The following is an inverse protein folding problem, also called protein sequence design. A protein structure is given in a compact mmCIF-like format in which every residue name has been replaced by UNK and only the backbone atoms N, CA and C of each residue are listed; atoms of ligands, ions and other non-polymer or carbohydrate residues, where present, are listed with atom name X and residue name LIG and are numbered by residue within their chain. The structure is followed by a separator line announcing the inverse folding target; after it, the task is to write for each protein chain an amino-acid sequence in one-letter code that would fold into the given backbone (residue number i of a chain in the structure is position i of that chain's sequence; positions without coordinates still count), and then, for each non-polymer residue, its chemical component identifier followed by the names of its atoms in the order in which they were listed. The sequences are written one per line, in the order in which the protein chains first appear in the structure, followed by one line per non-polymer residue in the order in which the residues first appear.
data_IF_291384304135
#
_entry.id   IF_291384304135
#
_cell.length_a   1.000
_cell.length_b   1.000
_cell.length_c   1.000
_cell.angle_alpha   90.00
_cell.angle_beta   90.00
_cell.angle_gamma   90.00
#
_symmetry.space_group_name_H-M   'P 1'
#
loop_
_entity.id
_entity.type
_entity.pdbx_description
1 polymer ?
#
# COMPACT_ATOMS: atom_id res chain seq x y z
N UNK A 1 -2.24 18.06 -16.02
CA UNK A 1 -1.03 18.10 -14.94
C UNK A 1 -0.75 19.28 -14.43
N UNK A 2 -0.90 20.37 -15.02
CA UNK A 2 -0.82 21.64 -14.73
C UNK A 2 -2.08 22.04 -14.02
N UNK A 3 -3.34 21.78 -14.04
CA UNK A 3 -4.36 22.05 -13.16
C UNK A 3 -4.30 21.33 -11.59
N UNK A 4 -3.76 20.22 -11.72
CA UNK A 4 -3.89 19.09 -10.54
C UNK A 4 -2.29 19.33 -9.51
N UNK A 5 -1.86 20.79 -9.73
CA UNK A 5 -0.57 21.21 -9.30
C UNK A 5 -0.52 21.90 -8.73
N UNK A 6 -1.90 23.04 -8.72
CA UNK A 6 -2.00 24.39 -8.11
C UNK A 6 -1.33 25.52 -9.40
N UNK A 7 -0.06 25.41 -10.14
CA UNK A 7 0.24 25.87 -10.60
C UNK A 7 -0.08 26.68 -11.90
N UNK A 8 0.24 27.60 -12.16
CA UNK A 8 -0.07 28.48 -13.74
C UNK A 8 0.42 27.40 -14.31
N UNK A 9 0.02 26.93 -15.82
CA UNK A 9 0.61 26.78 -16.54
C UNK A 9 2.21 26.73 -16.73
N UNK A 10 2.30 27.97 -17.08
CA UNK A 10 3.67 28.79 -17.17
C UNK A 10 4.65 28.70 -15.67
N UNK A 11 4.35 28.42 -14.44
CA UNK A 11 5.21 28.06 -13.96
C UNK A 11 5.38 26.68 -13.80
N UNK A 12 4.55 25.57 -14.07
CA UNK A 12 4.52 24.42 -14.04
C UNK A 12 5.72 23.75 -15.07
N UNK A 13 5.53 24.76 -16.00
CA UNK A 13 6.24 24.59 -17.27
C UNK A 13 7.79 25.00 -17.05
N UNK A 14 7.80 26.11 -16.27
CA UNK A 14 9.25 26.36 -16.05
C UNK A 14 9.83 25.45 -14.77
N UNK A 15 9.08 24.97 -14.15
CA UNK A 15 9.68 24.13 -12.57
C UNK A 15 9.90 22.78 -13.61
N UNK A 16 9.18 22.05 -14.55
CA UNK A 16 9.10 21.15 -15.17
C UNK A 16 11.00 21.19 -16.27
N UNK A 17 10.91 22.48 -16.68
CA UNK A 17 11.73 22.65 -17.67
C UNK A 17 12.90 22.45 -17.44
N UNK A 18 13.20 23.52 -16.04
CA UNK A 18 14.56 23.79 -15.09
C UNK A 18 14.97 22.55 -14.39
N UNK A 19 13.59 22.09 -13.56
CA UNK A 19 14.43 20.89 -12.72
C UNK A 19 13.85 19.74 -12.82
N UNK A 20 12.69 19.12 -13.82
CA UNK A 20 12.43 17.51 -14.00
C UNK A 20 13.36 17.65 -15.41
N UNK A 21 13.53 17.82 -16.60
CA UNK A 21 13.40 17.84 -17.90
C UNK A 21 14.79 17.17 -17.76
N UNK A 22 16.37 18.14 -16.90
CA UNK A 22 17.86 17.66 -17.25
C UNK A 22 17.63 16.41 -16.31
N UNK A 23 16.80 15.78 -15.57
CA UNK A 23 17.15 14.40 -15.11
C UNK A 23 16.40 14.05 -15.71
N UNK A 24 15.36 13.55 -16.10
CA UNK A 24 15.02 13.09 -17.11
C UNK A 24 15.51 12.74 -18.68
N UNK A 25 16.29 13.78 -18.87
CA UNK A 25 16.85 13.25 -20.31
C UNK A 25 18.57 12.30 -19.82
N UNK A 26 18.91 12.86 -18.12
CA UNK A 26 19.97 12.07 -17.85
C UNK A 26 19.58 10.31 -17.63
N UNK A 27 19.11 10.39 -17.14
CA UNK A 27 18.10 8.75 -16.90
C UNK A 27 17.67 7.82 -17.99
N UNK A 28 17.05 8.68 -18.64
CA UNK A 28 17.02 7.85 -20.32
C UNK A 28 18.03 7.47 -21.28
N UNK A 29 19.32 8.06 -20.49
CA UNK A 29 20.81 7.76 -21.43
C UNK A 29 21.51 6.79 -20.24
N UNK A 30 21.24 7.01 -18.93
CA UNK A 30 21.76 6.39 -17.66
C UNK A 30 21.27 4.55 -18.13
N UNK A 31 22.70 4.13 -18.09
CA UNK A 31 22.15 1.96 -18.00
C UNK A 31 21.51 1.81 -16.68
N UNK A 32 21.52 2.31 -15.72
CA UNK A 32 20.75 2.21 -14.57
C UNK A 32 19.37 2.15 -14.67
N UNK A 33 19.30 3.32 -15.56
CA UNK A 33 17.56 3.51 -15.41
C UNK A 33 16.71 3.57 -17.26
N UNK A 34 17.94 2.53 -17.41
CA UNK A 34 17.44 1.67 -18.67
C UNK A 34 16.27 1.07 -18.60
N UNK A 35 16.36 -0.20 -17.86
CA UNK A 35 15.33 -0.83 -17.38
C UNK A 35 13.77 0.30 -16.71
N UNK A 36 13.86 1.06 -16.08
CA UNK A 36 12.78 2.19 -15.70
C UNK A 36 12.38 2.68 -17.06
N UNK A 37 13.40 3.08 -18.09
CA UNK A 37 13.22 3.71 -19.49
C UNK A 37 12.26 2.82 -20.29
N UNK A 38 12.75 1.13 -20.20
CA UNK A 38 12.13 0.64 -21.36
C UNK A 38 10.45 -0.21 -20.55
N UNK A 39 9.97 0.28 -19.56
CA UNK A 39 8.96 0.26 -19.14
C UNK A 39 7.99 1.41 -19.30
N UNK A 40 7.43 1.58 -20.52
CA UNK A 40 6.92 3.30 -20.40
C UNK A 40 5.60 3.60 -18.99
N UNK A 41 5.01 2.42 -18.89
CA UNK A 41 4.02 2.69 -17.55
C UNK A 41 4.62 2.79 -16.03
N UNK A 42 5.47 2.17 -15.85
CA UNK A 42 6.34 2.48 -14.71
C UNK A 42 6.63 4.04 -14.99
N UNK A 43 7.24 4.04 -15.82
CA UNK A 43 8.20 5.27 -15.85
C UNK A 43 7.27 6.57 -16.07
N UNK A 44 6.23 6.58 -16.54
CA UNK A 44 5.32 7.60 -16.31
C UNK A 44 4.91 7.76 -14.92
N UNK A 45 4.86 6.37 -13.94
CA UNK A 45 4.25 6.41 -12.61
C UNK A 45 5.07 7.35 -12.01
N UNK A 46 6.38 6.94 -12.32
CA UNK A 46 7.54 7.38 -11.58
C UNK A 46 7.81 8.86 -11.67
N UNK A 47 7.31 9.13 -13.16
CA UNK A 47 7.47 10.80 -13.16
C UNK A 47 6.08 11.60 -12.50
N UNK A 48 5.15 11.01 -12.46
CA UNK A 48 3.60 11.33 -12.23
C UNK A 48 4.12 11.62 -10.22
N UNK A 49 4.21 10.77 -9.50
CA UNK A 49 4.68 11.07 -8.28
C UNK A 49 5.77 12.03 -8.01
N UNK A 50 6.98 12.16 -8.80
CA UNK A 50 8.11 12.92 -9.25
C UNK A 50 6.86 14.26 -9.23
N UNK A 51 6.36 14.19 -10.23
CA UNK A 51 5.53 15.84 -10.10
C UNK A 51 5.06 15.93 -9.08
N UNK A 52 3.71 14.56 -8.05
CA UNK A 52 3.01 14.59 -6.89
C UNK A 52 4.46 15.54 -5.92
N UNK A 53 5.56 14.97 -5.67
CA UNK A 53 6.36 15.25 -4.32
C UNK A 53 6.67 17.16 -4.76
N UNK A 54 6.88 17.14 -6.04
CA UNK A 54 7.17 19.05 -6.11
C UNK A 54 5.88 19.84 -5.87
N UNK A 55 4.58 18.95 -6.06
CA UNK A 55 3.34 20.04 -5.91
C UNK A 55 3.49 19.97 -4.44
N UNK A 56 3.32 18.91 -3.60
CA UNK A 56 3.17 18.79 -2.56
C UNK A 56 3.92 19.86 -1.75
N UNK A 57 5.36 19.77 -2.21
CA UNK A 57 6.51 20.70 -1.73
C UNK A 57 6.10 22.33 -2.00
N UNK A 58 5.30 22.64 -3.24
CA UNK A 58 4.92 24.20 -3.01
C UNK A 58 3.72 24.33 -2.60
N UNK A 59 2.54 23.56 -3.01
CA UNK A 59 0.94 23.75 -2.30
C UNK A 59 0.72 23.62 -0.74
N UNK A 60 1.60 22.00 -0.87
CA UNK A 60 1.09 21.77 0.76
C UNK A 60 -0.49 20.76 0.81
N UNK A 61 -0.50 20.34 0.08
CA UNK A 61 -2.04 19.65 -0.28
C UNK A 61 -1.95 18.32 -0.03
N UNK A 62 -0.42 17.61 0.35
CA UNK A 62 -0.34 16.47 0.45
C UNK A 62 0.93 16.62 0.93
N UNK A 63 1.31 15.21 1.95
CA UNK A 63 2.74 15.41 2.72
C UNK A 63 3.50 14.64 1.33
N UNK A 64 4.88 15.21 1.45
CA UNK A 64 5.48 15.44 0.34
C UNK A 64 6.19 13.79 0.45
N UNK A 65 6.70 13.68 1.74
CA UNK A 65 7.00 12.15 2.57
C UNK A 65 6.32 10.89 1.43
N UNK A 66 4.78 11.09 1.47
CA UNK A 66 4.40 9.79 1.12
C UNK A 66 4.38 9.43 -0.67
N UNK A 67 4.63 10.43 -1.02
CA UNK A 67 4.69 10.79 -2.74
C UNK A 67 6.47 10.23 -2.49
N UNK A 68 7.30 10.94 -2.16
CA UNK A 68 8.78 10.39 -2.25
C UNK A 68 8.39 8.96 -1.93
N UNK A 69 8.00 8.29 -0.95
CA UNK A 69 8.07 7.35 -0.76
C UNK A 69 7.56 5.83 -1.83
N UNK A 70 6.33 7.04 -2.70
CA UNK A 70 6.42 6.05 -4.26
C UNK A 70 7.18 5.69 -5.18
N UNK A 71 7.55 7.15 -5.20
CA UNK A 71 8.60 7.54 -6.23
C UNK A 71 9.98 6.24 -5.53
N UNK A 72 10.21 5.77 -4.69
CA UNK A 72 11.60 4.99 -4.36
C UNK A 72 11.09 3.52 -4.72
N UNK A 73 9.49 3.22 -4.44
CA UNK A 73 8.91 1.91 -5.17
C UNK A 73 8.62 1.50 -6.41
N UNK A 74 8.52 2.42 -7.24
CA UNK A 74 8.51 2.52 -8.57
C UNK A 74 9.96 2.35 -8.94
N UNK A 75 10.87 2.78 -8.37
CA UNK A 75 12.19 2.63 -8.71
C UNK A 75 12.89 0.91 -8.36
N UNK A 76 12.68 0.83 -7.13
CA UNK A 76 12.87 -0.66 -6.70
C UNK A 76 12.08 -2.07 -7.41
N UNK A 77 10.65 -1.13 -7.82
CA UNK A 77 10.05 -2.25 -8.75
C UNK A 77 10.82 -2.99 -10.16
N UNK A 78 11.65 -1.77 -10.49
CA UNK A 78 12.10 -1.90 -12.01
C UNK A 78 13.55 -2.97 -11.61
N UNK A 79 13.78 -3.19 -10.37
CA UNK A 79 15.05 -3.53 -10.00
C UNK A 79 16.39 -2.81 -10.04
N UNK A 80 16.29 -1.35 -10.18
CA UNK A 80 17.24 -0.48 -9.76
C UNK A 80 17.77 -0.28 -8.27
N UNK A 81 18.73 -0.82 -8.09
CA UNK A 81 19.43 -0.45 -6.46
C UNK A 81 19.17 1.57 -6.02
N UNK A 82 18.41 1.44 -5.32
CA UNK A 82 18.15 2.95 -4.36
C UNK A 82 19.72 3.32 -4.07
N UNK A 83 20.77 2.84 -3.98
CA UNK A 83 22.26 3.49 -3.79
C UNK A 83 22.52 4.29 -4.59
N UNK A 84 22.34 3.44 -6.48
CA UNK A 84 22.55 3.90 -7.73
C UNK A 84 22.01 5.05 -7.52
N UNK A 85 20.41 5.54 -7.27
CA UNK A 85 20.01 6.61 -7.59
C UNK A 85 20.47 7.55 -7.02
N UNK A 86 20.57 7.63 -5.51
CA UNK A 86 20.06 8.25 -4.05
C UNK A 86 20.84 9.78 -4.54
N UNK A 87 22.03 10.13 -5.31
CA UNK A 87 22.51 11.05 -5.24
C UNK A 87 21.88 11.74 -6.39
N UNK A 88 21.31 11.20 -7.37
CA UNK A 88 20.47 11.66 -8.79
C UNK A 88 19.81 12.67 -8.04
N UNK A 89 18.69 12.14 -6.79
CA UNK A 89 16.88 12.39 -6.21
C UNK A 89 18.01 13.19 -4.96
N UNK A 90 19.11 13.08 -4.61
CA UNK A 90 19.44 14.31 -3.98
C UNK A 90 20.03 15.52 -4.49
N UNK A 91 20.14 15.37 -6.17
CA UNK A 91 20.64 16.41 -6.79
C UNK A 91 19.24 17.13 -7.53
N UNK A 92 18.41 16.34 -7.29
CA UNK A 92 17.41 16.92 -7.95
C UNK A 92 16.46 17.82 -7.01
N UNK A 93 16.31 17.59 -5.99
CA UNK A 93 15.59 18.52 -4.36
C UNK A 93 17.11 19.53 -3.98
N UNK A 94 17.73 19.36 -4.56
CA UNK A 94 18.79 20.44 -4.62
C UNK A 94 18.74 21.48 -6.01
N UNK A 95 18.53 21.34 -6.57
CA UNK A 95 18.03 21.77 -8.00
C UNK A 95 17.06 22.25 -7.89
N UNK A 96 15.53 21.74 -7.16
CA UNK A 96 14.43 22.37 -6.76
C UNK A 96 14.68 23.18 -5.62
N UNK A 97 15.66 23.08 -4.67
CA UNK A 97 16.17 24.42 -3.52
C UNK A 97 16.69 25.48 -4.17
N UNK A 98 17.47 25.50 -5.23
CA UNK A 98 17.79 26.31 -6.25
C UNK A 98 16.84 27.07 -6.81
N UNK A 99 16.16 26.48 -7.43
CA UNK A 99 15.22 27.09 -8.30
C UNK A 99 14.24 28.00 -7.13
N UNK A 100 13.56 27.51 -6.39
CA UNK A 100 12.55 27.73 -5.17
C UNK A 100 13.43 29.23 -4.66
N UNK A 101 15.13 29.25 -4.27
CA UNK A 101 15.86 30.10 -3.94
C UNK A 101 15.88 31.65 -5.03
N UNK A 102 15.86 31.22 -6.38
CA UNK A 102 15.65 32.23 -7.79
C UNK A 102 14.15 32.45 -8.23
N UNK A 103 13.25 32.16 -7.73
CA UNK A 103 11.78 32.73 -8.01
C UNK A 103 11.87 33.51 -6.86
N UNK A 104 11.85 34.73 -7.76
CA UNK A 104 11.70 36.19 -6.94
C UNK A 104 10.24 36.90 -7.04
N UNK A 105 9.39 35.89 -8.39
CA UNK A 105 8.34 36.68 -8.88
C UNK A 105 7.49 35.63 -8.55
N UNK A 106 7.38 34.51 -7.99
CA UNK A 106 6.10 33.75 -7.88
C UNK A 106 6.28 32.73 -6.37
N UNK A 107 7.12 33.26 -5.83
CA UNK A 107 6.82 32.91 -4.08
C UNK A 107 7.64 33.63 -3.50
N UNK A 108 6.74 34.36 -2.39
CA UNK A 108 7.18 35.60 -1.98
C UNK A 108 7.03 35.66 -0.41
N UNK A 109 7.76 35.95 0.37
CA UNK A 109 7.85 36.12 1.97
C UNK A 109 7.77 34.61 2.92
N UNK A 110 6.44 34.17 3.14
CA UNK A 110 5.69 32.92 3.62
C UNK A 110 6.32 31.76 3.33
N UNK A 111 5.64 32.18 2.05
CA UNK A 111 5.32 30.85 1.39
C UNK A 111 6.36 30.09 0.83
N UNK A 112 7.18 31.11 0.75
CA UNK A 112 9.03 30.30 0.19
C UNK A 112 9.88 29.62 0.99
N UNK A 113 9.31 30.39 2.66
CA UNK A 113 9.57 29.80 3.84
C UNK A 113 9.27 28.69 4.28
N UNK A 114 7.71 28.10 4.04
CA UNK A 114 7.09 27.15 3.96
C UNK A 114 7.63 25.71 3.03
N UNK A 115 7.89 26.31 1.59
CA UNK A 115 8.28 25.61 0.58
C UNK A 115 10.00 24.95 1.21
N UNK A 116 10.27 25.69 1.54
CA UNK A 116 12.18 25.32 2.29
C UNK A 116 12.01 24.84 3.03
N UNK A 117 11.33 24.92 4.30
CA UNK A 117 10.57 23.97 5.53
C UNK A 117 10.11 22.53 5.42
N UNK A 118 9.56 22.26 4.12
CA UNK A 118 8.89 20.79 3.62
C UNK A 118 10.09 20.31 2.67
N UNK A 119 10.80 21.10 2.30
CA UNK A 119 11.86 20.54 1.62
C UNK A 119 12.93 20.13 2.18
N UNK A 120 13.25 21.01 3.48
CA UNK A 120 14.33 20.37 4.92
C UNK A 120 13.71 19.55 5.38
N UNK A 121 12.19 19.43 5.48
CA UNK A 121 11.77 17.46 6.34
C UNK A 121 12.04 16.46 5.08
N UNK A 122 11.79 16.96 3.69
CA UNK A 122 12.06 16.00 2.70
C UNK A 122 13.43 15.64 3.05
N UNK A 123 14.30 15.90 2.96
CA UNK A 123 15.52 15.98 2.73
C UNK A 123 16.28 15.80 4.27
N UNK A 124 15.50 15.76 5.32
CA UNK A 124 16.30 14.85 6.72
C UNK A 124 15.07 13.50 6.46
N UNK A 125 14.02 13.23 5.60
CA UNK A 125 13.35 12.01 5.64
C UNK A 125 14.96 11.40 4.82
N UNK A 126 15.26 10.11 5.18
CA UNK A 126 16.61 9.37 5.17
C UNK A 126 15.52 8.69 3.62
N UNK A 127 16.03 9.22 2.80
CA UNK A 127 16.24 7.76 1.60
C UNK A 127 16.59 6.53 1.86
N UNK A 128 16.32 5.57 1.98
CA UNK A 128 16.40 4.41 2.42
C UNK A 128 16.57 3.50 4.09
N UNK A 129 15.88 3.87 5.01
CA UNK A 129 15.53 2.64 5.79
C UNK A 129 14.37 2.31 5.78
N UNK A 130 14.21 1.90 4.15
CA UNK A 130 12.84 0.56 3.88
C UNK A 130 12.68 -0.65 4.37
N UNK A 131 14.16 -1.04 4.97
CA UNK A 131 14.17 -2.13 5.68
C UNK A 131 13.52 -1.54 7.59
N UNK A 132 13.34 -0.50 7.43
CA UNK A 132 12.55 0.32 8.64
C UNK A 132 11.24 0.76 8.35
N UNK A 133 11.03 0.56 7.08
CA UNK A 133 9.58 1.37 6.80
C UNK A 133 8.73 0.19 6.68
N UNK A 134 9.09 -1.20 6.84
CA UNK A 134 8.14 -1.99 7.96
C UNK A 134 7.69 -1.85 8.99
N UNK A 135 8.42 -1.10 9.40
CA UNK A 135 9.16 -0.50 11.15
C UNK A 135 8.11 0.98 11.49
N UNK A 136 8.26 2.01 10.48
CA UNK A 136 7.82 3.12 10.38
C UNK A 136 6.00 3.51 10.84
N UNK A 137 5.18 2.64 10.44
CA UNK A 137 4.31 1.74 11.20
C UNK A 137 3.17 1.69 11.88
N UNK A 138 4.37 1.48 13.12
CA UNK A 138 4.32 1.19 14.27
C UNK A 138 3.93 2.08 14.95
N UNK A 139 2.82 2.81 15.28
CA UNK A 139 2.71 3.97 16.23
C UNK A 139 3.06 2.99 17.31
N UNK A 140 4.08 2.96 18.40
CA UNK A 140 4.46 2.68 19.64
C UNK A 140 3.45 2.07 20.31
N UNK A 141 2.29 1.45 20.12
CA UNK A 141 1.44 0.91 21.40
C UNK A 141 2.21 -0.15 22.03
N UNK A 142 2.45 -0.26 23.13
CA UNK A 142 3.54 -1.17 23.98
C UNK A 142 2.10 -1.93 24.18
N UNK A 143 1.25 -2.63 23.75
CA UNK A 143 0.53 -3.50 23.93
C UNK A 143 0.31 -4.34 22.37
N UNK A 144 1.40 -5.79 22.61
CA UNK A 144 0.96 -6.43 21.22
C UNK A 144 -0.58 -7.07 21.59
N UNK A 145 -1.27 -6.69 19.89
CA UNK A 145 -2.77 -7.46 20.31
C UNK A 145 -2.69 -8.95 19.79
N UNK A 146 -3.11 -9.64 21.18
CA UNK A 146 -3.22 -10.92 20.89
C UNK A 146 -3.78 -11.63 19.22
N UNK A 147 -5.05 -10.75 18.50
CA UNK A 147 -5.44 -10.74 17.38
C UNK A 147 -4.23 -10.95 16.63
N UNK A 148 -3.31 -10.07 16.27
CA UNK A 148 -2.32 -10.20 15.39
C UNK A 148 -0.92 -11.48 15.39
N UNK A 149 -0.74 -11.23 17.19
CA UNK A 149 0.20 -12.90 17.58
C UNK A 149 -0.38 -13.77 17.50
N UNK A 150 -1.35 -14.22 17.45
CA UNK A 150 -2.11 -15.73 16.78
C UNK A 150 -2.15 -15.34 15.37
N UNK A 151 -1.82 -14.77 14.32
CA UNK A 151 -1.71 -15.01 13.15
C UNK A 151 -0.29 -15.13 12.50
N UNK A 152 0.54 -14.90 13.41
CA UNK A 152 1.89 -15.07 12.99
C UNK A 152 2.18 -16.58 13.59
N UNK A 153 2.57 -17.09 12.53
CA UNK A 153 3.29 -18.57 12.57
C UNK A 153 4.19 -18.85 13.37
N UNK A 154 5.04 -18.02 13.38
CA UNK A 154 6.62 -17.58 14.59
C UNK A 154 5.99 -17.89 15.93
N UNK A 155 5.01 -17.12 16.20
CA UNK A 155 4.39 -16.78 17.72
C UNK A 155 3.16 -18.36 17.83
N UNK A 156 2.63 -18.86 17.10
CA UNK A 156 1.85 -20.26 17.25
C UNK A 156 2.61 -21.68 16.75
N UNK A 157 3.84 -21.34 16.69
CA UNK A 157 4.48 -22.62 16.15
C UNK A 157 3.82 -23.63 15.28
N UNK A 158 3.33 -23.15 14.16
CA UNK A 158 2.74 -23.47 13.45
C UNK A 158 3.98 -23.61 12.56
N UNK A 159 4.22 -25.12 11.47
CA UNK A 159 5.30 -25.09 10.38
C UNK A 159 4.75 -24.36 9.06
N UNK A 160 5.28 -23.48 8.32
CA UNK A 160 5.30 -23.20 7.06
C UNK A 160 4.91 -23.95 6.51
N UNK A 161 3.65 -23.37 5.45
CA UNK A 161 3.30 -23.95 4.85
C UNK A 161 3.52 -23.75 2.84
N UNK A 162 4.45 -24.35 2.24
CA UNK A 162 4.27 -23.57 1.18
C UNK A 162 3.49 -23.77 -0.05
N UNK A 163 3.21 -22.55 -0.96
CA UNK A 163 2.27 -22.47 -2.30
C UNK A 163 2.05 -23.93 -2.91
N UNK A 164 3.52 -24.30 -2.90
CA UNK A 164 3.11 -25.53 -4.08
C UNK A 164 2.62 -26.70 -3.62
N UNK A 165 2.80 -26.94 -2.43
CA UNK A 165 2.80 -28.31 -0.89
C UNK A 165 1.47 -28.31 -1.08
N UNK A 166 0.81 -26.75 -0.59
CA UNK A 166 -0.90 -26.40 -0.37
C UNK A 166 -1.43 -26.98 -1.61
N UNK A 167 -0.95 -26.81 -3.13
CA UNK A 167 -1.70 -26.69 -4.19
C UNK A 167 -1.90 -28.57 -4.83
N UNK A 168 -0.58 -28.91 -4.24
CA UNK A 168 -0.69 -30.24 -4.69
C UNK A 168 -1.50 -31.46 -3.74
N UNK A 169 -2.02 -30.53 -2.00
CA UNK A 169 -3.25 -31.27 -1.49
C UNK A 169 -4.72 -31.17 -2.14
N UNK A 170 -4.86 -30.66 -3.22
CA UNK A 170 -6.16 -30.10 -4.06
C UNK A 170 -7.03 -30.05 -2.91
N UNK A 171 -6.37 -28.82 -1.61
CA UNK A 171 -7.47 -28.21 -1.11
C UNK A 171 -8.70 -27.05 -2.11
N UNK A 172 -7.89 -27.24 -3.34
CA UNK A 172 -8.91 -26.43 -3.79
C UNK A 172 -9.14 -26.68 -5.65
N UNK A 173 -10.30 -26.63 -6.28
CA UNK A 173 -10.23 -27.05 -7.81
C UNK A 173 -9.99 -25.60 -8.50
N UNK A 174 -9.64 -26.16 -9.99
CA UNK A 174 -9.33 -25.16 -10.74
C UNK A 174 -9.99 -24.33 -10.95
N UNK A 175 -11.51 -24.34 -11.16
CA UNK A 175 -12.97 -23.47 -11.40
C UNK A 175 -12.88 -22.68 -10.63
N UNK A 176 -12.42 -23.01 -8.85
CA UNK A 176 -12.89 -22.14 -7.85
C UNK A 176 -11.35 -20.64 -8.16
N UNK A 177 -10.11 -21.96 -8.26
CA UNK A 177 -8.94 -21.13 -8.59
C UNK A 177 -8.97 -19.81 -9.67
N UNK A 178 -9.47 -20.23 -10.39
CA UNK A 178 -9.70 -19.26 -11.65
C UNK A 178 -10.54 -18.04 -11.25
N UNK A 179 -11.70 -18.34 -10.45
CA UNK A 179 -12.55 -17.43 -9.91
C UNK A 179 -11.73 -16.12 -9.11
N UNK A 180 -11.38 -17.02 -8.37
CA UNK A 180 -11.02 -15.89 -7.73
C UNK A 180 -9.40 -15.56 -7.80
N UNK A 181 -8.95 -15.61 -9.15
CA UNK A 181 -7.57 -14.75 -9.54
C UNK A 181 -8.79 -13.78 -10.37
N UNK A 182 -9.89 -14.32 -11.21
CA UNK A 182 -10.63 -13.70 -12.18
C UNK A 182 -11.06 -11.98 -11.50
N UNK A 183 -11.41 -12.21 -10.30
CA UNK A 183 -12.65 -11.86 -9.44
C UNK A 183 -11.42 -10.53 -9.06
N UNK A 184 -9.77 -11.31 -8.52
CA UNK A 184 -9.05 -9.57 -8.03
C UNK A 184 -8.32 -9.23 -8.82
N UNK A 185 -8.39 -9.47 -9.92
CA UNK A 185 -7.61 -8.84 -11.30
C UNK A 185 -8.47 -8.10 -11.44
N UNK A 186 -9.83 -8.44 -12.09
CA UNK A 186 -11.18 -6.95 -11.99
C UNK A 186 -11.03 -6.41 -11.18
N UNK A 187 -11.21 -6.75 -9.79
CA UNK A 187 -10.67 -5.61 -8.41
C UNK A 187 -9.94 -4.69 -8.90
N UNK A 188 -8.38 -4.97 -9.33
CA UNK A 188 -7.27 -4.45 -9.45
C UNK A 188 -7.23 -3.46 -10.63
N UNK A 189 -7.92 -4.05 -11.31
CA UNK A 189 -8.11 -3.30 -13.26
C UNK A 189 -9.17 -2.10 -12.99
N UNK A 190 -9.76 -2.24 -12.04
CA UNK A 190 -11.36 -0.85 -12.19
C UNK A 190 -10.80 -0.17 -10.61
N UNK A 191 -10.28 -0.77 -9.76
CA UNK A 191 -9.58 0.73 -9.08
C UNK A 191 -8.82 1.80 -9.81
N UNK A 192 -7.94 1.53 -10.90
CA UNK A 192 -7.54 2.47 -11.86
C UNK A 192 -8.51 3.54 -11.74
N UNK A 193 -9.78 3.65 -12.25
CA UNK A 193 -10.62 4.72 -13.08
C UNK A 193 -11.16 5.33 -11.77
N UNK A 194 -10.79 5.01 -10.42
CA UNK A 194 -11.76 5.72 -9.49
C UNK A 194 -10.72 6.59 -8.67
N UNK A 195 -10.80 8.31 -9.34
CA UNK A 195 -9.69 9.20 -8.74
C UNK A 195 -10.02 9.24 -7.41
N UNK A 196 -10.45 9.45 -6.73
CA UNK A 196 -11.42 9.80 -5.22
C UNK A 196 -11.76 8.76 -4.66
N UNK A 197 -11.85 8.75 -3.30
CA UNK A 197 -12.77 7.62 -2.13
C UNK A 197 -14.00 8.40 -1.89
N UNK A 198 -15.01 7.59 -2.52
CA UNK A 198 -16.55 8.06 -2.56
C UNK A 198 -16.67 6.47 -2.44
N UNK A 199 -18.50 6.72 -2.36
CA UNK A 199 -19.53 5.78 -1.80
C UNK A 199 -19.01 5.16 -2.83
N UNK A 200 -19.10 5.43 -4.24
CA UNK A 200 -19.13 4.43 -5.74
C UNK A 200 -17.93 3.53 -4.94
N UNK A 201 -16.58 3.88 -4.94
CA UNK A 201 -15.26 2.71 -4.62
C UNK A 201 -15.12 2.37 -3.67
N UNK A 202 -16.01 2.50 -2.61
CA UNK A 202 -16.56 1.96 -1.11
C UNK A 202 -17.30 0.56 -1.02
N UNK A 203 -18.36 1.18 -2.27
CA UNK A 203 -19.38 0.15 -2.53
C UNK A 203 -18.90 -1.41 -3.87
N UNK A 204 -18.34 -0.71 -5.18
CA UNK A 204 -17.06 -1.43 -5.37
C UNK A 204 -16.06 -2.73 -5.10
N UNK A 205 -15.48 -1.95 -4.21
CA UNK A 205 -14.50 -2.62 -3.41
C UNK A 205 -14.64 -3.79 -2.21
N UNK A 206 -16.08 -3.38 -1.69
CA UNK A 206 -16.43 -3.93 -1.07
C UNK A 206 -17.60 -5.69 -2.05
N UNK A 207 -17.58 -5.69 -2.38
CA UNK A 207 -18.68 -6.43 -3.51
C UNK A 207 -17.13 -7.55 -4.34
N UNK A 208 -16.46 -7.05 -4.48
CA UNK A 208 -15.60 -8.20 -4.55
C UNK A 208 -14.92 -8.56 -3.53
N UNK A 209 -14.52 -7.71 -2.44
CA UNK A 209 -13.69 -8.45 -1.71
C UNK A 209 -14.72 -9.39 -0.81
N UNK A 210 -16.01 -9.31 -0.76
CA UNK A 210 -16.95 -10.44 -0.65
C UNK A 210 -17.35 -11.97 -1.07
N UNK A 211 -17.34 -11.93 -2.49
CA UNK A 211 -16.91 -13.07 -3.24
C UNK A 211 -15.32 -13.64 -3.04
N UNK A 212 -14.72 -12.91 -3.17
CA UNK A 212 -12.98 -13.30 -2.88
C UNK A 212 -12.99 -13.98 -0.95
N UNK A 213 -13.45 -12.92 -0.44
CA UNK A 213 -13.41 -13.36 0.87
C UNK A 213 -14.36 -15.05 1.20
N UNK A 214 -15.36 -15.00 0.27
CA UNK A 214 -16.30 -16.78 0.39
C UNK A 214 -15.57 -17.25 0.21
N UNK A 215 -14.72 -16.81 -0.83
CA UNK A 215 -13.64 -18.13 -1.41
C UNK A 215 -12.66 -18.71 -0.40
N UNK A 216 -12.22 -17.97 0.04
CA UNK A 216 -10.94 -18.12 1.21
C UNK A 216 -11.68 -18.84 2.18
N UNK A 217 -12.91 -18.90 2.88
CA UNK A 217 -13.46 -19.60 4.01
C UNK A 217 -13.64 -20.33 3.38
N UNK A 218 -13.85 -20.97 2.60
CA UNK A 218 -14.17 -22.36 2.15
C UNK A 218 -12.30 -23.43 2.52
N UNK A 219 -11.86 -23.08 2.54
CA UNK A 219 -10.29 -23.15 3.07
C UNK A 219 -10.10 -22.70 4.13
N UNK A 220 -9.70 -24.02 5.32
CA UNK A 220 -9.66 -23.75 6.25
C UNK A 220 -8.28 -22.98 6.81
N UNK A 221 -7.02 -23.27 5.76
CA UNK A 221 -6.14 -22.50 5.79
C UNK A 221 -6.14 -20.76 6.10
N UNK A 222 -6.71 -20.72 5.13
CA UNK A 222 -7.22 -19.47 4.45
C UNK A 222 -8.40 -18.85 5.67
N UNK A 223 -8.60 -19.48 6.56
CA UNK A 223 -9.71 -18.59 7.41
C UNK A 223 -9.18 -17.36 8.31
N UNK A 224 -7.75 -17.29 8.67
CA UNK A 224 -7.61 -15.94 9.19
C UNK A 224 -7.13 -14.94 8.54
N UNK A 225 -6.47 -15.25 6.68
CA UNK A 225 -6.92 -14.20 5.93
C UNK A 225 -7.86 -13.78 5.34
N UNK A 226 -9.28 -14.55 5.22
CA UNK A 226 -10.63 -14.36 5.13
C UNK A 226 -10.94 -13.58 6.60
N UNK A 227 -10.72 -13.51 7.59
CA UNK A 227 -11.26 -13.02 8.50
C UNK A 227 -10.74 -11.49 8.49
N UNK A 228 -9.44 -11.64 8.20
CA UNK A 228 -8.65 -10.04 8.11
C UNK A 228 -9.80 -9.13 6.83
N UNK A 229 -9.80 -9.92 5.86
CA UNK A 229 -11.05 -9.51 4.79
C UNK A 229 -11.88 -8.94 5.07
N UNK A 230 -13.15 -9.74 6.02
CA UNK A 230 -13.88 -9.27 6.96
C UNK A 230 -14.36 -8.32 7.04
N UNK A 231 -13.02 -8.14 9.03
CA UNK A 231 -13.11 -6.80 8.89
C UNK A 231 -12.63 -5.60 8.38
N UNK A 232 -12.18 -5.54 7.27
CA UNK A 232 -11.87 -4.64 6.33
C UNK A 232 -13.19 -4.17 5.94
N UNK A 233 -13.54 -5.32 5.32
CA UNK A 233 -15.75 -5.36 4.52
C UNK A 233 -16.20 -4.43 5.56
N UNK A 234 -15.62 -4.66 6.52
CA UNK A 234 -16.19 -4.10 7.69
C UNK A 234 -16.37 -2.96 8.48
N UNK A 235 -15.01 -2.41 8.15
CA UNK A 235 -14.57 -1.00 7.95
C UNK A 235 -15.02 -0.20 7.12
N UNK A 236 -15.17 -0.50 5.96
CA UNK A 236 -15.61 0.13 4.85
C UNK A 236 -17.18 0.40 4.86
N UNK A 237 -17.77 -0.53 5.22
CA UNK A 237 -19.44 -0.47 5.24
C UNK A 237 -19.66 0.67 6.83
N UNK A 238 -18.68 0.44 7.63
CA UNK A 238 -19.14 1.66 8.67
C UNK A 238 -18.39 2.31 8.95
N UNK A 239 -17.65 3.23 7.72
CA UNK A 239 -17.04 4.53 7.26
C UNK A 239 -18.19 5.88 7.95
N UNK A 240 -17.59 6.99 8.18
CA UNK A 240 -18.35 8.33 8.81
C UNK A 240 -18.79 8.65 7.37
N UNK A 241 -20.58 9.46 8.19
CA UNK A 241 -21.65 9.76 7.00
C UNK A 241 -20.45 11.13 6.40
N UNK A 242 -19.40 11.02 6.88
CA UNK A 242 -18.97 12.49 6.07
C UNK A 242 -17.32 12.54 6.44
N UNK A 243 -16.35 12.18 5.53
CA UNK A 243 -14.86 12.39 5.18
C UNK A 243 -14.34 13.70 4.56
N UNK A 244 -13.39 13.56 5.24
CA UNK A 244 -12.29 15.06 5.52
C UNK A 244 -12.15 14.59 3.95
N UNK A 245 -11.36 15.28 2.70
CA UNK A 245 -10.69 14.82 1.36
C UNK A 245 -9.20 14.37 2.12
N UNK A 246 -8.43 14.90 3.24
CA UNK A 246 -7.35 14.16 3.73
C UNK A 246 -7.41 13.06 3.88
N UNK A 247 -8.61 12.40 4.96
CA UNK A 247 -9.00 11.33 5.39
C UNK A 247 -9.61 10.68 4.24
N UNK A 248 -10.56 10.57 3.14
CA UNK A 248 -10.93 10.36 1.97
C UNK A 248 -9.56 9.98 1.36
N UNK A 249 -8.29 10.76 0.93
CA UNK A 249 -7.40 10.56 0.08
C UNK A 249 -6.66 8.94 1.13
N UNK A 250 -6.50 9.45 2.34
CA UNK A 250 -5.55 8.86 2.69
C UNK A 250 -6.24 6.92 3.16
N UNK A 251 -7.84 6.65 2.95
CA UNK A 251 -8.63 5.99 2.91
C UNK A 251 -8.27 5.14 1.42
N UNK A 252 -8.41 5.72 0.95
CA UNK A 252 -7.80 5.28 -0.52
C UNK A 252 -6.87 4.68 -0.69
N UNK A 253 -5.75 5.30 -0.38
CA UNK A 253 -4.08 4.60 -0.44
C UNK A 253 -4.11 3.40 0.36
N UNK A 254 -4.45 3.50 1.16
CA UNK A 254 -4.84 1.93 2.20
C UNK A 254 -5.45 1.15 1.75
N UNK A 255 -6.69 1.74 1.24
CA UNK A 255 -7.12 0.24 0.64
C UNK A 255 -6.93 0.09 -0.91
N UNK A 256 -6.51 0.98 -1.47
CA UNK A 256 -5.37 0.40 -2.80
C UNK A 256 -4.69 -0.64 -2.43
N UNK A 257 -3.54 -0.09 -1.27
CA UNK A 257 -2.22 -0.86 -0.85
C UNK A 257 -2.67 -2.36 -0.61
N UNK A 258 -4.00 -2.32 0.35
CA UNK A 258 -4.38 -3.93 0.59
C UNK A 258 -4.99 -4.53 -0.19
N UNK A 259 -5.67 -3.64 -1.24
CA UNK A 259 -5.87 -4.77 -2.36
C UNK A 259 -4.66 -5.54 -3.43
N UNK A 260 -3.57 -4.18 -3.78
CA UNK A 260 -2.09 -4.53 -3.84
C UNK A 260 -1.79 -5.92 -3.21
N UNK A 261 -1.43 -5.80 -2.28
CA UNK A 261 -1.30 -7.10 -1.59
C UNK A 261 -2.02 -8.09 -1.27
N UNK A 262 -3.30 -8.17 -1.43
CA UNK A 262 -3.95 -9.15 -2.09
C UNK A 262 -4.04 -9.97 -3.61
N UNK A 263 -3.93 -9.37 -4.63
CA UNK A 263 -3.24 -9.36 -5.60
C UNK A 263 -2.20 -10.41 -5.52
N UNK A 264 -1.03 -9.54 -5.23
CA UNK A 264 0.22 -10.45 -5.11
C UNK A 264 -0.02 -12.01 -4.43
N UNK A 265 -0.81 -11.78 -3.19
CA UNK A 265 -1.32 -13.11 -2.58
C UNK A 265 -1.56 -13.91 -2.97
N UNK A 266 -2.67 -13.42 -4.21
CA UNK A 266 -3.16 -14.47 -5.31
C UNK A 266 -2.12 -14.60 -6.55
N UNK A 267 -1.86 -14.12 -6.66
CA UNK A 267 -0.04 -14.01 -7.76
C UNK A 267 0.60 -15.58 -6.95
N UNK A 268 1.35 -15.36 -6.17
CA UNK A 268 2.36 -16.35 -5.28
C UNK A 268 1.46 -17.49 -4.79
N UNK A 269 0.72 -17.27 -4.77
CA UNK A 269 0.14 -18.45 -3.81
C UNK A 269 -0.72 -19.91 -4.34
N UNK A 270 -1.73 -18.58 -5.36
CA UNK A 270 -2.41 -19.49 -6.20
C UNK A 270 -2.14 -19.80 -7.32
N UNK A 271 -1.27 -18.71 -8.29
CA UNK A 271 -1.11 -19.31 -9.70
C UNK A 271 0.54 -19.18 -9.79
N UNK A 272 1.45 -18.90 -9.32
CA UNK A 272 2.97 -19.13 -9.45
C UNK A 272 3.58 -20.02 -8.82
N UNK A 273 3.19 -20.46 -7.42
CA UNK A 273 2.79 -21.18 -6.30
C UNK A 273 4.31 -21.29 -5.86
N UNK A 274 4.98 -19.77 -5.50
CA UNK A 274 6.18 -19.62 -5.14
C UNK A 274 6.57 -19.41 -3.92
N UNK A 275 5.51 -19.07 -3.29
CA UNK A 275 5.17 -18.43 -2.04
C UNK A 275 5.76 -19.38 -0.59
N UNK A 276 6.93 -19.31 0.14
CA UNK A 276 7.46 -20.08 0.69
C UNK A 276 6.48 -20.50 1.78
N UNK A 277 5.34 -19.60 2.63
CA UNK A 277 4.76 -20.10 3.58
C UNK A 277 3.14 -19.06 2.85
N UNK A 278 1.97 -19.70 2.66
CA UNK A 278 0.84 -19.36 2.43
C UNK A 278 0.34 -18.30 3.02
N UNK A 279 0.64 -18.01 4.40
CA UNK A 279 0.05 -17.23 5.82
C UNK A 279 0.54 -16.31 6.03
N UNK A 280 1.66 -15.77 5.16
CA UNK A 280 2.55 -14.72 5.20
C UNK A 280 1.99 -13.00 4.99
N UNK A 281 0.46 -13.00 4.40
CA UNK A 281 -0.23 -12.12 4.42
C UNK A 281 -0.96 -11.81 5.86
N UNK A 282 -1.10 -12.58 6.53
CA UNK A 282 -2.46 -12.88 7.32
C UNK A 282 -2.51 -11.72 8.42
N UNK A 283 -1.31 -11.48 9.55
CA UNK A 283 -1.09 -10.59 10.20
C UNK A 283 -0.86 -9.67 9.44
N UNK A 284 -0.09 -8.77 8.46
CA UNK A 284 0.28 -7.75 7.83
C UNK A 284 -0.54 -7.08 7.38
N UNK A 285 -1.56 -8.18 7.05
CA UNK A 285 -2.89 -7.35 6.13
C UNK A 285 -4.15 -6.55 7.52
N UNK A 286 -3.91 -7.86 8.50
CA UNK A 286 -4.84 -7.18 9.56
C UNK A 286 -4.28 -6.34 10.32
N UNK A 287 -2.92 -6.05 10.33
CA UNK A 287 -2.16 -5.06 10.81
C UNK A 287 -2.57 -3.62 9.86
N UNK A 288 -3.12 -3.75 9.17
CA UNK A 288 -3.17 -2.54 7.81
C UNK A 288 -4.93 -2.19 7.98
N UNK A 289 -5.38 -3.25 8.14
CA UNK A 289 -6.93 -2.99 8.29
C UNK A 289 -7.10 -2.64 9.91
N UNK A 290 -6.26 -2.82 10.69
CA UNK A 290 -5.96 -1.85 12.22
C UNK A 290 -5.68 -0.44 12.45
N UNK A 291 -4.67 -0.27 11.28
CA UNK A 291 -4.67 1.23 11.08
C UNK A 291 -5.77 1.99 10.73
N UNK A 292 -6.51 1.12 9.39
CA UNK A 292 -7.39 2.09 8.96
C UNK A 292 -8.72 2.52 10.11
N UNK A 293 -8.87 1.12 10.89
CA UNK A 293 -9.82 1.55 11.55
C UNK A 293 -9.55 2.14 13.11
N UNK A 294 -8.17 2.59 13.06
CA UNK A 294 -7.73 3.23 14.08
C UNK A 294 -7.63 5.07 13.52
N UNK A 295 -7.20 5.38 11.92
CA UNK A 295 -7.81 6.71 11.48
C UNK A 295 -9.33 6.85 11.81
N UNK A 296 -9.72 6.00 11.25
CA UNK A 296 -11.38 6.30 11.68
C UNK A 296 -11.67 6.16 13.04
N UNK A 297 -11.11 5.75 14.33
CA UNK A 297 -11.74 5.71 15.19
C UNK A 297 -13.51 4.83 15.31
N UNK A 298 -13.03 3.38 14.38
CA UNK A 298 -14.03 2.76 14.16
C UNK A 298 -13.62 1.32 15.32
N UNK A 299 -14.01 0.43 15.75
CA UNK A 299 -13.88 -0.30 16.42
C UNK A 299 -13.80 -2.15 15.80
N UNK A 300 -13.22 -2.56 15.48
CA UNK A 300 -13.19 -4.01 14.84
C UNK A 300 -14.16 -4.51 15.09
N UNK A 301 -14.48 -6.10 14.74
CA UNK A 301 -15.02 -7.32 15.69
C UNK A 301 -14.35 -8.07 16.23
N UNK A 302 -14.45 -8.26 17.25
CA UNK A 302 -13.84 -9.34 18.26
C UNK A 302 -13.62 -10.92 17.24
N UNK A 303 -12.66 -12.11 17.23
CA UNK A 303 -12.87 -12.83 16.38
C UNK A 303 -13.44 -14.10 17.13
N UNK A 304 -14.59 -14.77 16.89
CA UNK A 304 -15.38 -15.45 17.80
C UNK A 304 -15.46 -16.67 17.20
N UNK A 305 -14.09 -17.04 16.34
CA UNK A 305 -14.17 -18.61 15.85
C UNK A 305 -14.06 -19.40 17.21
N UNK A 306 -15.27 -20.41 17.31
CA UNK A 306 -15.37 -20.84 17.99
C UNK A 306 -14.13 -22.17 18.67
N UNK A 307 -13.59 -22.40 19.56
CA UNK A 307 -13.15 -23.13 20.08
C UNK A 307 -13.95 -24.11 20.05
N UNK A 308 -13.58 -25.65 19.70
CA UNK A 308 -14.38 -26.77 19.52
C UNK A 308 -14.63 -27.14 21.09
N UNK A 309 -15.52 -27.73 21.48
CA UNK A 309 -15.28 -28.00 22.80
C UNK A 309 -14.46 -29.28 22.85
N UNK A 310 -13.90 -28.98 23.76
CA UNK A 310 -12.48 -30.39 23.81
C UNK A 310 -13.30 -31.21 23.93
N UNK A 311 -13.37 -32.55 23.52
CA UNK A 311 -13.39 -34.12 23.53
C UNK A 311 -12.90 -34.63 24.19
N UNK A 312 -12.84 -34.11 25.79
CA UNK A 312 -12.38 -34.64 26.85
C UNK A 312 -13.22 -34.91 27.82
N UNK A 313 -14.27 -35.62 27.92
CA UNK A 313 -14.53 -35.93 28.76
C UNK A 313 -15.63 -37.36 28.85
N UNK A 314 -14.17 -38.65 28.74
CA UNK A 314 -14.38 -39.78 29.69
C UNK A 314 -14.75 -39.16 31.03
N UNK A 315 -15.77 -39.80 31.52
CA UNK A 315 -16.64 -40.31 32.84
C UNK A 315 -17.57 -39.94 32.97
N UNK A 316 -18.52 -40.81 32.79
CA UNK A 316 -19.29 -41.81 33.51
C UNK A 316 -20.59 -42.20 33.52
N UNK A 317 -20.22 -43.75 33.24
CA UNK A 317 -21.04 -45.07 33.24
C UNK A 317 -22.14 -44.96 34.54
N UNK A 318 -22.94 -44.50 34.33
CA UNK A 318 -24.09 -44.61 35.23
C UNK A 318 -25.96 -45.50 34.75
N UNK A 319 -25.37 -46.38 34.51
CA UNK A 319 -26.39 -47.17 35.13
C UNK A 319 -27.44 -47.11 35.78
N UNK A 320 -28.99 -46.55 35.53
CA UNK A 320 -29.90 -47.06 36.19
C UNK A 320 -31.53 -47.08 35.22
#
# INVERSE_FOLDING_TARGET
MSEKLGLTRKEATILLDAVLVPFIKKWQTDPHFAALAQDRAHFYRFLAEMAHVLGALLHGESDPESHWGNVCREIRAVGVPLEVVQDDLRQLLHAFEQWVAQADEALVGEERADVLRRLERLKAFHVCDADEADDFVLADSKHSDAAIDRMHHVTTGREPISARAFMAGGHLDEETIARIVEDVEELSSELYFYGDFDQTYAEFVIHHLEEFSKALEMVVEFSDLAWAVRQFIYLLRNLPESLTVEEGMSIKQLTDQVVEDLVGWVQHVLVEQDAQDIHYLDAALMASVKQIALLLGVSLQENTVSEKPDESNDDEFIMF
#
